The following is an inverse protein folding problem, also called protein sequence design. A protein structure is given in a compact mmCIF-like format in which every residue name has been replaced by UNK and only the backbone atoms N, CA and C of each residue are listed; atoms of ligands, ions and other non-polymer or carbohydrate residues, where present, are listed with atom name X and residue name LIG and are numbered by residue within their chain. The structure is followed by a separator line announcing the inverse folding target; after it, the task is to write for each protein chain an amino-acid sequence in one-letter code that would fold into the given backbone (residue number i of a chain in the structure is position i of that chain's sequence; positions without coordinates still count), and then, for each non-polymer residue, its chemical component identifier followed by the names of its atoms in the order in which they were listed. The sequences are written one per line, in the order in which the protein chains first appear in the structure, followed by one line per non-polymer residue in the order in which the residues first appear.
data_IF_568315160156
#
_entry.id   IF_568315160156
#
_cell.length_a   1.000
_cell.length_b   1.000
_cell.length_c   1.000
_cell.angle_alpha   90.00
_cell.angle_beta   90.00
_cell.angle_gamma   90.00
#
_symmetry.space_group_name_H-M   'P 1'
#
loop_
_entity.id
_entity.type
_entity.pdbx_description
1 polymer ?
#
# COMPACT_ATOMS: atom_id res chain seq x y z
N UNK A 1 9.45 16.42 2.47
CA UNK A 1 10.61 16.26 3.67
C UNK A 1 9.54 15.91 5.02
N UNK A 2 9.25 17.33 5.74
CA UNK A 2 8.41 16.76 6.76
C UNK A 2 6.90 16.61 6.94
N UNK A 3 6.44 17.03 6.26
CA UNK A 3 5.12 17.08 5.75
C UNK A 3 4.43 15.38 5.29
N UNK A 4 5.62 14.65 4.27
CA UNK A 4 5.26 13.65 3.78
C UNK A 4 5.46 12.77 4.94
N UNK A 5 6.51 12.79 5.41
CA UNK A 5 6.39 11.65 7.05
C UNK A 5 5.60 11.46 7.69
N UNK A 6 5.16 12.94 8.50
CA UNK A 6 4.35 13.28 8.76
C UNK A 6 2.41 12.99 8.42
N UNK A 7 2.12 12.90 7.09
CA UNK A 7 1.50 11.99 6.34
C UNK A 7 1.33 10.53 6.20
N UNK A 8 2.50 9.81 6.39
CA UNK A 8 2.90 8.55 6.13
C UNK A 8 2.31 8.01 7.79
N UNK A 9 2.98 8.86 8.36
CA UNK A 9 2.77 8.19 10.12
C UNK A 9 1.03 8.69 10.62
N UNK A 10 0.40 9.69 9.80
CA UNK A 10 -1.52 9.23 9.98
C UNK A 10 -1.69 8.68 9.57
N UNK A 11 -1.42 8.40 8.20
CA UNK A 11 -1.80 7.21 7.61
C UNK A 11 -1.67 5.59 8.08
N UNK A 12 -0.49 5.48 9.21
CA UNK A 12 -0.25 4.58 9.62
C UNK A 12 -1.13 4.31 10.34
N UNK A 13 -0.82 5.33 11.38
CA UNK A 13 -2.25 5.82 12.66
C UNK A 13 -3.39 5.28 12.24
N UNK A 14 -4.17 5.98 11.22
CA UNK A 14 -5.51 5.66 10.50
C UNK A 14 -5.75 4.16 10.55
N UNK A 15 -4.70 3.38 10.33
CA UNK A 15 -4.89 2.14 9.72
C UNK A 15 -4.83 1.21 10.84
N UNK A 16 -3.84 1.75 12.04
CA UNK A 16 -3.68 0.53 13.23
C UNK A 16 -5.12 0.53 14.06
N UNK A 17 -5.43 1.54 14.05
CA UNK A 17 -6.77 2.27 14.54
C UNK A 17 -7.89 1.42 14.37
N UNK A 18 -8.26 1.03 12.66
CA UNK A 18 -9.27 0.55 11.89
C UNK A 18 -9.11 -1.30 12.86
N UNK A 19 -7.95 -1.64 13.03
CA UNK A 19 -8.02 -3.16 13.43
C UNK A 19 -8.97 -3.38 14.63
N UNK A 20 -8.77 -2.96 15.58
CA UNK A 20 -9.61 -3.42 16.84
C UNK A 20 -10.92 -3.63 16.49
N UNK A 21 -11.41 -2.33 15.15
CA UNK A 21 -13.18 -2.83 14.57
C UNK A 21 -13.28 -3.94 13.95
N UNK A 22 -12.44 -4.96 14.25
CA UNK A 22 -12.31 -6.50 12.85
C UNK A 22 -12.97 -7.43 13.44
N UNK A 23 -12.71 -7.21 15.19
CA UNK A 23 -12.83 -8.50 15.62
C UNK A 23 -12.18 -9.83 15.70
N UNK A 24 -12.02 -10.43 16.44
CA UNK A 24 -10.02 -11.65 17.22
C UNK A 24 -10.76 -13.03 16.09
N UNK A 25 -12.24 -13.62 15.91
CA UNK A 25 -12.39 -14.63 15.14
C UNK A 25 -12.21 -13.93 13.39
N UNK A 26 -12.52 -13.06 12.62
CA UNK A 26 -11.94 -12.66 11.64
C UNK A 26 -11.09 -12.14 11.27
N UNK A 27 -10.40 -11.36 12.49
CA UNK A 27 -8.71 -11.67 12.29
C UNK A 27 -7.67 -12.57 11.97
N UNK A 28 -7.58 -13.62 12.94
CA UNK A 28 -6.79 -15.20 12.51
C UNK A 28 -7.30 -15.36 11.15
N UNK A 29 -8.53 -15.17 10.69
CA UNK A 29 -8.72 -16.23 9.39
C UNK A 29 -8.15 -15.59 8.35
N UNK A 30 -8.05 -14.03 8.76
CA UNK A 30 -7.15 -13.54 7.44
C UNK A 30 -5.81 -12.70 6.96
N UNK A 31 -5.32 -13.10 8.16
CA UNK A 31 -4.41 -12.83 8.66
C UNK A 31 -3.57 -13.58 7.49
N UNK A 32 -3.45 -15.05 7.56
CA UNK A 32 -2.57 -15.35 6.45
C UNK A 32 -2.20 -15.00 5.31
N UNK A 33 -3.65 -14.86 4.58
CA UNK A 33 -3.96 -14.39 3.43
C UNK A 33 -3.50 -12.97 2.81
N UNK A 34 -3.64 -11.95 4.04
CA UNK A 34 -3.06 -10.57 4.14
C UNK A 34 -1.53 -10.68 4.14
N UNK A 35 -0.70 -11.52 5.08
CA UNK A 35 0.60 -11.36 4.93
C UNK A 35 0.76 -11.96 3.16
N UNK A 36 0.54 -12.80 2.72
CA UNK A 36 0.99 -13.43 1.41
C UNK A 36 0.42 -12.36 0.51
N UNK A 37 -0.66 -11.56 0.36
CA UNK A 37 -0.76 -10.49 -0.70
C UNK A 37 0.40 -9.25 -0.18
N UNK A 38 0.68 -9.18 1.06
CA UNK A 38 1.67 -7.78 1.62
C UNK A 38 3.00 -8.45 0.63
N UNK A 39 3.49 -9.57 1.06
CA UNK A 39 4.76 -10.47 0.76
C UNK A 39 5.17 -10.35 -1.05
N UNK A 40 3.86 -10.42 -1.59
CA UNK A 40 3.53 -10.68 -2.80
C UNK A 40 3.61 -8.98 -3.78
N UNK A 41 3.34 -7.92 -2.75
CA UNK A 41 3.43 -6.87 -3.28
C UNK A 41 4.70 -6.68 -3.02
N UNK A 42 5.86 -6.91 -1.83
CA UNK A 42 7.14 -6.34 -1.84
C UNK A 42 8.22 -6.60 -3.04
N UNK A 43 7.32 -8.48 -2.76
CA UNK A 43 8.08 -9.04 -4.38
C UNK A 43 8.09 -8.30 -5.62
N UNK A 44 7.06 -7.57 -5.82
CA UNK A 44 6.59 -6.91 -6.96
C UNK A 44 7.43 -5.59 -6.90
N UNK A 45 7.06 -4.82 -5.91
CA UNK A 45 8.30 -3.75 -5.56
C UNK A 45 9.88 -3.91 -6.19
N UNK A 46 10.35 -4.82 -5.74
CA UNK A 46 11.80 -5.27 -6.07
C UNK A 46 12.15 -4.44 -7.80
N UNK A 47 11.55 -5.13 -8.50
CA UNK A 47 11.74 -4.99 -10.06
C UNK A 47 11.24 -3.71 -9.98
N UNK A 48 10.41 -3.12 -9.74
CA UNK A 48 9.62 -1.62 -9.53
C UNK A 48 10.55 -0.48 -9.28
N UNK A 49 11.59 -0.66 -8.41
CA UNK A 49 12.38 -0.29 -7.84
C UNK A 49 14.12 -0.20 -8.90
N UNK A 50 14.38 -1.06 -8.93
CA UNK A 50 15.19 -1.37 -9.89
C UNK A 50 15.23 -1.06 -11.28
N UNK A 51 13.97 -0.63 -11.71
CA UNK A 51 13.42 -0.01 -12.74
C UNK A 51 13.23 1.35 -12.83
N UNK A 52 13.13 1.92 -11.59
CA UNK A 52 12.94 3.12 -11.22
C UNK A 52 11.25 3.78 -11.73
N UNK A 53 10.71 2.75 -11.52
CA UNK A 53 9.12 2.96 -11.98
C UNK A 53 8.24 3.74 -11.15
N UNK A 54 8.77 3.78 -9.61
CA UNK A 54 8.07 4.71 -8.34
C UNK A 54 9.07 4.24 -7.71
N UNK A 55 9.93 5.50 -7.61
CA UNK A 55 10.93 6.35 -6.56
C UNK A 55 10.72 6.72 -5.30
N UNK A 56 10.23 6.07 -4.11
CA UNK A 56 9.91 7.04 -2.97
C UNK A 56 11.22 7.48 -2.30
N UNK A 57 11.23 8.97 -2.23
CA UNK A 57 11.96 9.96 -1.86
C UNK A 57 11.88 10.24 -0.43
N UNK A 58 10.95 9.94 0.51
CA UNK A 58 10.97 10.16 1.93
C UNK A 58 10.85 8.34 2.64
N UNK A 59 12.15 8.47 2.98
CA UNK A 59 12.34 6.95 4.03
C UNK A 59 12.24 7.77 5.48
N UNK A 60 11.79 7.29 6.25
CA UNK A 60 11.49 7.24 7.54
C UNK A 60 12.75 7.16 8.21
N UNK A 61 13.38 6.23 7.71
CA UNK A 61 14.83 5.85 8.25
C UNK A 61 15.60 5.29 6.91
N UNK A 62 16.97 5.71 6.76
CA UNK A 62 17.80 5.68 5.80
C UNK A 62 18.15 4.31 5.63
N UNK A 63 18.40 3.08 6.50
CA UNK A 63 18.35 2.01 6.27
C UNK A 63 17.05 0.73 6.11
N UNK A 64 15.64 2.07 5.93
CA UNK A 64 14.43 1.45 5.22
C UNK A 64 13.85 1.84 3.55
N UNK A 65 13.79 0.94 3.02
CA UNK A 65 12.69 1.97 1.80
C UNK A 65 11.42 2.20 2.03
N UNK A 66 11.65 3.44 1.75
CA UNK A 66 10.12 4.34 1.80
C UNK A 66 8.87 3.90 1.31
N UNK A 67 9.19 2.76 0.71
CA UNK A 67 7.35 1.81 0.24
C UNK A 67 7.20 0.87 1.62
N UNK A 68 8.37 0.49 2.59
CA UNK A 68 8.10 -0.53 3.59
C UNK A 68 6.93 -0.26 4.76
N UNK A 69 7.00 1.31 5.11
CA UNK A 69 5.64 1.71 6.17
C UNK A 69 4.65 1.85 5.23
N UNK A 70 4.53 2.20 3.92
CA UNK A 70 3.57 1.85 3.37
C UNK A 70 2.46 0.72 3.30
N UNK A 71 3.57 -0.49 2.97
CA UNK A 71 3.03 -1.40 2.76
C UNK A 71 2.33 -2.46 4.00
N UNK A 72 3.35 -1.90 5.18
CA UNK A 72 3.03 -2.83 6.70
C UNK A 72 1.95 -2.03 7.07
N UNK A 73 1.66 -0.01 7.07
CA UNK A 73 0.82 -0.02 7.73
C UNK A 73 -0.74 0.14 6.77
N UNK A 74 -1.51 1.04 6.00
CA UNK A 74 -2.07 1.66 5.09
C UNK A 74 -2.57 0.44 4.39
N UNK A 75 -1.43 -0.61 3.58
CA UNK A 75 -1.74 -2.21 2.73
C UNK A 75 -2.06 -3.06 3.26
N UNK A 76 -1.59 -3.18 4.40
CA UNK A 76 -1.85 -4.34 5.17
C UNK A 76 -3.37 -4.25 5.41
N UNK A 77 -3.96 -3.05 6.27
CA UNK A 77 -4.83 -3.13 7.06
C UNK A 77 -5.92 -2.94 5.77
N UNK A 78 -5.69 -2.10 4.72
CA UNK A 78 -6.37 -2.08 3.63
C UNK A 78 -6.55 -3.67 2.96
N UNK A 79 -6.25 -4.17 2.75
CA UNK A 79 -6.24 -5.04 2.55
C UNK A 79 -6.99 -6.57 3.46
N UNK A 80 -6.62 -6.09 4.47
CA UNK A 80 -7.86 -6.75 5.65
C UNK A 80 -9.29 -6.39 5.49
N UNK A 81 -9.51 -5.13 5.38
CA UNK A 81 -10.59 -4.41 5.65
C UNK A 81 -11.60 -5.00 4.37
N UNK A 82 -11.00 -5.37 3.14
CA UNK A 82 -11.23 -5.48 1.86
C UNK A 82 -11.76 -6.66 1.69
N UNK A 83 -11.07 -8.09 2.47
CA UNK A 83 -10.88 -9.17 2.64
C UNK A 83 -12.08 -9.78 3.69
N UNK A 84 -12.12 -8.89 4.89
CA UNK A 84 -13.32 -9.00 5.24
C UNK A 84 -14.47 -8.51 5.08
N UNK A 85 -15.06 -7.48 4.61
CA UNK A 85 -16.33 -6.95 4.06
C UNK A 85 -16.62 -7.40 2.66
N UNK A 86 -15.88 -8.21 1.90
CA UNK A 86 -16.16 -8.42 0.25
C UNK A 86 -16.20 -10.19 0.65
N UNK A 87 -15.71 -10.87 1.76
CA UNK A 87 -15.76 -12.32 1.64
C UNK A 87 -16.87 -12.58 1.41
N UNK A 88 -17.05 -13.77 0.45
CA UNK A 88 -18.50 -14.44 0.08
C UNK A 88 -18.72 -13.34 -1.36
N UNK A 89 -18.64 -12.46 -2.05
CA UNK A 89 -18.54 -11.79 -2.71
C UNK A 89 -17.28 -11.42 -4.23
N UNK A 90 -17.42 -12.77 -4.78
CA UNK A 90 -16.41 -12.20 -5.58
C UNK A 90 -16.16 -11.08 -6.35
N UNK A 91 -17.41 -10.50 -7.35
CA UNK A 91 -17.60 -9.47 -7.96
C UNK A 91 -16.98 -8.36 -7.63
N UNK A 92 -17.61 -8.06 -6.55
CA UNK A 92 -17.51 -7.06 -5.24
C UNK A 92 -16.19 -6.76 -4.78
N UNK A 93 -15.59 -7.67 -4.33
CA UNK A 93 -14.13 -7.85 -4.60
C UNK A 93 -13.19 -7.42 -5.07
N UNK A 94 -13.43 -7.72 -6.84
CA UNK A 94 -13.08 -7.47 -7.53
C UNK A 94 -12.85 -5.84 -8.41
N UNK A 95 -14.45 -5.19 -7.83
CA UNK A 95 -14.14 -3.71 -8.29
C UNK A 95 -13.88 -3.33 -7.19
N UNK A 96 -14.13 -3.50 -6.35
CA UNK A 96 -12.97 -2.60 -4.56
C UNK A 96 -11.50 -2.36 -5.08
N UNK A 97 -11.08 -4.03 -5.26
CA UNK A 97 -9.88 -3.59 -5.14
C UNK A 97 -9.20 -2.64 -6.37
N UNK A 98 -9.84 -3.17 -7.62
CA UNK A 98 -9.47 -2.12 -9.20
C UNK A 98 -9.69 -0.49 -8.76
N UNK A 99 -11.07 -0.09 -8.20
CA UNK A 99 -10.68 0.71 -7.62
C UNK A 99 -9.45 1.63 -6.75
N UNK A 100 -9.74 0.63 -5.73
CA UNK A 100 -7.88 1.23 -4.63
C UNK A 100 -6.95 1.12 -5.33
N UNK A 101 -6.75 0.22 -6.10
CA UNK A 101 -5.63 0.18 -6.90
C UNK A 101 -5.15 1.94 -8.03
N UNK A 102 -6.46 1.84 -8.40
CA UNK A 102 -6.89 3.81 -9.23
C UNK A 102 -6.46 4.21 -8.27
N UNK A 103 -7.06 4.39 -7.32
CA UNK A 103 -6.83 5.47 -6.28
C UNK A 103 -5.32 5.51 -5.69
N UNK A 104 -4.44 4.04 -5.31
CA UNK A 104 -3.27 4.45 -5.21
C UNK A 104 -2.29 4.59 -6.51
N UNK A 105 -2.39 4.93 -7.48
CA UNK A 105 -1.95 4.63 -8.99
C UNK A 105 -1.67 6.21 -9.15
N UNK A 106 -2.64 6.91 -9.19
CA UNK A 106 -2.88 8.28 -9.67
C UNK A 106 -2.85 9.12 -8.39
N UNK A 107 -3.65 9.38 -7.69
CA UNK A 107 -3.10 10.24 -6.15
C UNK A 107 -2.22 9.69 -5.58
N UNK A 108 -2.33 8.37 -5.06
CA UNK A 108 -1.37 7.64 -4.26
C UNK A 108 0.22 7.81 -4.40
N UNK A 109 0.43 7.70 -6.13
CA UNK A 109 1.49 8.08 -6.27
C UNK A 109 2.06 9.26 -6.67
N UNK A 110 0.71 10.31 -7.15
CA UNK A 110 1.57 11.75 -7.25
C UNK A 110 2.17 12.44 -5.81
N UNK A 111 0.87 11.96 -4.55
CA UNK A 111 1.63 12.45 -3.05
C UNK A 111 2.93 11.74 -2.88
N UNK A 112 3.30 10.65 -3.22
CA UNK A 112 4.51 9.81 -2.15
C UNK A 112 5.76 10.09 -3.58
N UNK A 113 5.46 10.35 -4.63
CA UNK A 113 6.48 10.12 -5.47
C UNK A 113 6.84 11.87 -6.39
N UNK A 114 7.71 12.14 -6.17
CA UNK A 114 8.06 13.51 -6.34
C UNK A 114 8.45 13.60 -8.27
N UNK A 115 9.31 12.67 -8.36
CA UNK A 115 10.06 12.63 -9.88
C UNK A 115 8.92 12.19 -11.08
N UNK A 116 8.63 13.46 -11.38
CA UNK A 116 7.85 13.66 -12.69
C UNK A 116 8.56 12.78 -13.75
N UNK A 117 9.86 12.83 -13.66
CA UNK A 117 10.43 12.24 -14.71
C UNK A 117 10.28 10.94 -15.84
N UNK A 118 10.07 9.97 -14.96
CA UNK A 118 9.36 8.17 -15.22
C UNK A 118 9.05 8.01 -16.47
N UNK A 119 7.46 9.00 -16.63
CA UNK A 119 7.39 8.44 -17.53
C UNK A 119 7.61 9.56 -19.17
N UNK A 120 8.45 9.99 -19.26
CA UNK A 120 9.61 10.60 -20.30
C UNK A 120 10.55 10.10 -20.59
N UNK A 121 11.20 8.91 -20.06
CA UNK A 121 12.16 8.02 -20.45
C UNK A 121 11.85 6.78 -21.31
N UNK A 122 10.60 7.16 -22.09
CA UNK A 122 10.23 5.65 -23.22
C UNK A 122 10.29 6.04 -24.51
N UNK A 123 11.36 7.43 -24.85
CA UNK A 123 11.00 7.59 -26.46
C UNK A 123 12.93 8.36 -26.74
N UNK A 124 13.76 7.44 -26.16
CA UNK A 124 15.04 7.43 -26.86
C UNK A 124 15.61 6.05 -27.10
#
# INVERSE_FOLDING_TARGET
MKRQRLLLAVMMLLSWASIPLIGKRSFKRFLPASIFICTIAVIMNIPAAKRKWWVFQSSIHPKIRGDVPFVIGPYFVLSFLVLKYMYGKFGFYMIVNFVLHILYAFPGVRFLVVDRNCFSQKND
#
